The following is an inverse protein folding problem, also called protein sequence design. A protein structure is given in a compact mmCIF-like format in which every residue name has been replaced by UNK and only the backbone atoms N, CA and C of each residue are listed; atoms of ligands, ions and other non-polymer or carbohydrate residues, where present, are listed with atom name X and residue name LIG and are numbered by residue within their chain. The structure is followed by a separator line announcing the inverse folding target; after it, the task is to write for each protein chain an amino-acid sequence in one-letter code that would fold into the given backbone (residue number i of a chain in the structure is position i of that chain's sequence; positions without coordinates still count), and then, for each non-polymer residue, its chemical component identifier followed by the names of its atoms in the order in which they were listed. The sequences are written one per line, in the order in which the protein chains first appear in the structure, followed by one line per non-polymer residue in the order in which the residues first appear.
data_IF_835390488896
#
_entry.id   IF_835390488896
#
_cell.length_a   1.000
_cell.length_b   1.000
_cell.length_c   1.000
_cell.angle_alpha   90.00
_cell.angle_beta   90.00
_cell.angle_gamma   90.00
#
_symmetry.space_group_name_H-M   'P 1'
#
loop_
_entity.id
_entity.type
_entity.pdbx_description
1 polymer ?
#
# COMPACT_ATOMS: atom_id res chain seq x y z
N UNK A 1 26.52 6.03 -8.55
CA UNK A 1 25.86 7.34 -8.05
C UNK A 1 26.68 7.60 -6.96
N UNK A 2 26.81 8.65 -6.96
CA UNK A 2 27.49 9.47 -5.94
C UNK A 2 26.49 10.11 -4.55
N UNK A 3 26.81 9.53 -2.92
CA UNK A 3 25.66 9.77 -2.32
C UNK A 3 26.62 10.07 -1.07
N UNK A 4 25.83 11.26 0.10
CA UNK A 4 26.46 11.76 1.18
C UNK A 4 27.08 10.64 1.76
N UNK A 5 28.36 11.03 2.51
CA UNK A 5 28.61 10.04 3.68
C UNK A 5 28.47 9.94 4.61
N UNK A 6 26.96 10.72 5.04
CA UNK A 6 26.63 10.44 6.73
C UNK A 6 25.31 10.36 6.47
N UNK A 7 24.00 9.75 5.38
CA UNK A 7 23.16 9.36 5.51
C UNK A 7 23.02 8.20 6.64
N UNK A 8 21.94 8.22 7.42
CA UNK A 8 21.60 7.24 8.41
C UNK A 8 20.98 6.25 7.85
N UNK A 9 20.06 5.42 9.09
CA UNK A 9 18.77 4.42 8.34
C UNK A 9 17.92 4.47 8.12
N UNK A 10 17.13 6.03 8.63
CA UNK A 10 16.00 6.94 8.18
C UNK A 10 16.17 6.93 5.99
N UNK A 11 17.05 6.87 5.42
CA UNK A 11 17.49 6.62 4.03
C UNK A 11 17.13 5.60 3.88
N UNK A 12 17.16 4.38 4.67
CA UNK A 12 16.75 3.05 3.82
C UNK A 12 15.90 2.70 2.95
N UNK A 13 14.54 3.77 3.93
CA UNK A 13 13.00 3.31 3.65
C UNK A 13 12.98 3.66 2.47
N UNK A 14 13.26 4.60 1.48
CA UNK A 14 13.21 4.24 -0.44
C UNK A 14 13.32 3.14 -0.71
N UNK A 15 14.34 2.17 -0.64
CA UNK A 15 14.78 1.05 -1.16
C UNK A 15 13.75 -0.09 -0.44
N UNK A 16 13.43 0.11 0.75
CA UNK A 16 12.15 -0.94 0.99
C UNK A 16 10.53 -0.56 0.86
N UNK A 17 10.75 0.40 0.74
CA UNK A 17 9.16 0.72 -0.28
C UNK A 17 9.50 0.35 -1.47
N UNK A 18 10.16 0.18 -2.56
CA UNK A 18 10.60 -0.35 -3.61
C UNK A 18 10.78 -1.77 -3.38
N UNK A 19 11.29 -2.60 -2.41
CA UNK A 19 11.01 -3.89 -2.09
C UNK A 19 9.94 -4.07 -1.74
N UNK A 20 8.59 -3.74 -0.46
CA UNK A 20 7.17 -3.62 -0.90
C UNK A 20 6.63 -3.72 -2.09
N UNK A 21 6.88 -2.89 -3.08
CA UNK A 21 6.11 -2.87 -4.17
C UNK A 21 6.41 -3.90 -4.94
N UNK A 22 7.56 -4.61 -5.04
CA UNK A 22 8.41 -5.71 -5.61
C UNK A 22 7.29 -7.05 -5.22
N UNK A 23 7.39 -7.11 -3.65
CA UNK A 23 6.32 -7.99 -2.96
C UNK A 23 4.94 -8.21 -3.31
N UNK A 24 4.58 -6.76 -3.09
CA UNK A 24 2.85 -6.76 -3.36
C UNK A 24 2.73 -7.07 -4.97
N UNK A 25 3.34 -7.12 -6.17
CA UNK A 25 3.03 -7.11 -7.31
C UNK A 25 3.12 -8.66 -7.60
N UNK A 26 4.40 -9.31 -7.16
CA UNK A 26 4.59 -10.66 -7.21
C UNK A 26 3.86 -11.27 -6.39
N UNK A 27 3.41 -11.25 -5.51
CA UNK A 27 2.67 -11.63 -4.26
C UNK A 27 0.59 -11.67 -4.96
N UNK A 28 0.61 -10.21 -5.57
CA UNK A 28 -1.00 -9.93 -6.15
C UNK A 28 -1.05 -10.32 -7.25
N UNK A 29 -0.05 -10.88 -8.29
CA UNK A 29 -0.51 -11.75 -9.62
C UNK A 29 -0.28 -13.01 -9.12
N UNK A 30 0.22 -13.58 -8.54
CA UNK A 30 -0.14 -15.11 -8.24
C UNK A 30 -1.76 -15.28 -7.69
N UNK A 31 -1.73 -14.26 -6.54
CA UNK A 31 -3.24 -14.72 -6.12
C UNK A 31 -4.28 -14.22 -7.39
N UNK A 32 -4.27 -13.39 -7.84
CA UNK A 32 -5.26 -12.58 -9.17
C UNK A 32 -5.16 -14.11 -10.16
N UNK A 33 -4.18 -15.21 -10.37
CA UNK A 33 -4.36 -16.39 -10.85
C UNK A 33 -5.75 -17.50 -10.52
N UNK A 34 -5.99 -17.15 -8.97
CA UNK A 34 -6.95 -18.10 -8.71
C UNK A 34 -7.89 -17.27 -7.70
N UNK A 35 -7.72 -15.80 -7.82
CA UNK A 35 -8.97 -14.67 -7.74
C UNK A 35 -9.94 -14.77 -8.62
N UNK A 36 -11.52 -15.02 -8.03
CA UNK A 36 -12.61 -14.28 -9.43
C UNK A 36 -13.47 -13.27 -8.32
N UNK A 37 -13.55 -12.16 -9.56
CA UNK A 37 -14.38 -10.57 -9.21
C UNK A 37 -15.77 -10.46 -9.41
N UNK A 38 -16.48 -11.82 -8.92
CA UNK A 38 -17.68 -12.35 -9.09
C UNK A 38 -18.33 -12.28 -7.21
N UNK A 39 -19.60 -11.17 -6.71
CA UNK A 39 -19.79 -11.20 -5.74
C UNK A 39 -20.13 -12.21 -4.97
N UNK A 40 -20.32 -13.48 -6.07
CA UNK A 40 -20.99 -14.52 -5.64
C UNK A 40 -20.01 -15.49 -5.41
N UNK A 41 -18.77 -15.10 -5.57
CA UNK A 41 -17.54 -16.19 -5.23
C UNK A 41 -16.00 -15.41 -4.86
N UNK A 42 -16.47 -14.04 -5.12
CA UNK A 42 -15.19 -13.69 -4.68
C UNK A 42 -14.56 -13.86 -2.97
N UNK A 43 -15.00 -13.83 -1.82
CA UNK A 43 -15.24 -14.42 -0.23
C UNK A 43 -14.79 -16.08 -0.70
N UNK A 44 -15.23 -16.77 -1.10
CA UNK A 44 -14.89 -18.53 -1.65
C UNK A 44 -13.62 -18.38 -1.78
N UNK A 45 -13.27 -17.27 -3.41
CA UNK A 45 -12.10 -18.03 -4.19
C UNK A 45 -10.89 -17.10 -3.10
N UNK A 46 -11.04 -16.57 -2.16
CA UNK A 46 -10.38 -16.17 -1.28
C UNK A 46 -9.97 -17.40 -0.34
N UNK A 47 -10.82 -17.59 0.56
CA UNK A 47 -10.92 -18.89 1.49
C UNK A 47 -10.06 -20.14 0.17
N UNK A 48 -10.31 -20.46 -0.99
CA UNK A 48 -10.08 -21.50 -1.92
C UNK A 48 -8.39 -21.45 -1.99
N UNK A 49 -8.21 -20.18 -2.10
CA UNK A 49 -6.64 -19.60 -2.44
C UNK A 49 -5.86 -20.69 -0.93
N UNK A 50 -6.50 -19.31 0.48
CA UNK A 50 -5.71 -20.35 1.49
C UNK A 50 -5.65 -21.66 1.62
N UNK A 51 -6.99 -22.65 1.36
CA UNK A 51 -7.07 -23.75 1.73
C UNK A 51 -6.60 -24.73 0.46
N UNK A 52 -6.66 -24.58 -0.65
CA UNK A 52 -6.52 -25.76 -1.54
C UNK A 52 -5.66 -25.55 -2.27
N UNK A 53 -5.16 -24.12 -2.47
CA UNK A 53 -3.66 -23.75 -3.12
C UNK A 53 -2.59 -24.26 -2.64
N UNK A 54 -1.31 -24.60 -3.28
CA UNK A 54 -0.10 -25.43 -2.61
C UNK A 54 0.30 -24.04 -2.13
N UNK A 55 0.63 -23.85 -0.83
CA UNK A 55 1.70 -22.06 -0.21
C UNK A 55 0.44 -21.24 -0.48
N UNK A 56 -0.87 -21.39 -0.61
CA UNK A 56 -1.54 -20.27 -1.15
C UNK A 56 -2.02 -18.84 0.38
N UNK A 57 -2.08 -20.11 1.10
CA UNK A 57 -2.00 -19.46 2.17
C UNK A 57 -0.86 -18.40 2.93
N UNK A 58 0.58 -19.08 2.33
CA UNK A 58 1.32 -18.28 2.66
C UNK A 58 1.91 -16.73 1.76
N UNK A 59 1.20 -16.47 0.35
CA UNK A 59 0.94 -15.91 -0.13
C UNK A 59 0.02 -15.24 -0.28
N UNK A 60 -1.03 -15.19 0.54
CA UNK A 60 -1.74 -14.50 0.90
C UNK A 60 -1.80 -13.65 1.88
N UNK A 61 -1.52 -14.04 3.29
CA UNK A 61 -0.65 -13.52 4.16
C UNK A 61 0.66 -12.82 4.66
N UNK A 62 1.77 -12.90 3.35
CA UNK A 62 2.55 -12.03 2.78
C UNK A 62 1.95 -10.95 1.42
N UNK A 63 0.99 -11.41 1.33
CA UNK A 63 0.16 -9.78 0.72
C UNK A 63 -0.22 -9.41 1.28
N UNK A 64 -1.13 -9.54 2.40
CA UNK A 64 -1.58 -9.06 3.77
C UNK A 64 -0.76 -8.43 4.37
N UNK A 65 0.06 -8.76 4.91
CA UNK A 65 1.12 -8.39 5.88
C UNK A 65 2.17 -7.18 5.31
N UNK A 66 2.35 -7.49 3.95
CA UNK A 66 3.20 -6.80 3.02
C UNK A 66 2.42 -5.58 2.96
N UNK A 67 1.19 -5.38 2.69
CA UNK A 67 0.44 -4.22 2.56
C UNK A 67 0.81 -3.02 3.76
N UNK A 68 0.55 -3.58 4.74
CA UNK A 68 0.81 -3.21 6.26
C UNK A 68 2.23 -2.85 6.69
N UNK A 69 3.23 -3.29 6.06
CA UNK A 69 4.82 -2.88 6.08
C UNK A 69 4.80 -2.04 5.20
N UNK A 70 4.53 -1.94 4.01
CA UNK A 70 4.23 -0.58 2.73
C UNK A 70 3.78 0.39 3.64
N UNK A 71 2.54 0.41 4.42
CA UNK A 71 1.89 1.81 5.32
C UNK A 71 3.55 2.16 6.06
N UNK A 72 3.76 1.14 7.17
CA UNK A 72 4.93 1.06 7.74
C UNK A 72 6.39 1.94 7.61
N UNK A 73 6.77 1.81 6.14
CA UNK A 73 7.97 1.89 5.57
C UNK A 73 7.55 3.58 5.13
N UNK A 74 6.42 3.81 4.57
CA UNK A 74 5.86 4.47 4.07
C UNK A 74 5.86 6.14 4.82
N UNK A 75 5.09 6.06 5.91
CA UNK A 75 5.35 6.61 7.18
C UNK A 75 6.63 7.35 7.74
N UNK A 76 7.43 6.21 7.87
CA UNK A 76 8.77 6.41 8.31
C UNK A 76 9.38 6.99 7.04
N UNK A 77 9.11 6.66 5.51
CA UNK A 77 10.06 7.89 5.14
C UNK A 77 9.25 9.32 4.58
N UNK A 78 8.20 9.46 4.85
CA UNK A 78 7.41 10.68 4.94
C UNK A 78 8.57 11.44 5.90
N UNK A 79 7.79 10.54 7.28
CA UNK A 79 8.25 11.26 8.36
C UNK A 79 9.71 11.48 8.72
N UNK A 80 11.02 11.13 7.92
CA UNK A 80 12.14 11.30 7.46
C UNK A 80 12.26 12.56 6.83
N UNK A 81 11.35 12.71 5.60
CA UNK A 81 11.62 13.95 4.45
C UNK A 81 10.99 15.06 5.52
N UNK A 82 10.13 15.27 6.13
CA UNK A 82 9.55 16.37 7.20
C UNK A 82 10.86 16.91 7.86
N UNK A 83 11.32 15.59 9.12
CA UNK A 83 12.07 15.87 9.90
C UNK A 83 13.49 16.49 9.04
N UNK A 84 14.25 16.21 8.34
CA UNK A 84 14.99 16.45 7.93
C UNK A 84 14.86 17.38 6.49
N UNK A 85 13.94 18.19 6.39
CA UNK A 85 13.68 19.15 5.32
C UNK A 85 13.91 18.93 3.80
N UNK A 86 13.64 17.24 3.67
CA UNK A 86 13.66 16.82 1.96
C UNK A 86 12.51 17.17 1.30
N UNK A 87 11.78 17.68 1.76
CA UNK A 87 10.61 18.30 0.79
C UNK A 87 10.99 19.73 0.50
N UNK A 88 12.36 20.28 0.54
CA UNK A 88 12.57 21.16 -0.53
C UNK A 88 13.27 20.98 -1.77
N UNK A 89 13.02 19.83 -2.09
CA UNK A 89 13.08 19.02 -3.37
C UNK A 89 11.80 18.48 -3.97
N UNK A 90 11.40 20.31 -4.41
CA UNK A 90 9.48 20.09 -4.88
C UNK A 90 9.18 19.08 -5.46
N UNK A 91 9.95 18.71 -6.62
CA UNK A 91 9.51 17.84 -7.55
C UNK A 91 9.40 16.01 -7.22
N UNK A 92 10.35 15.90 -6.35
CA UNK A 92 10.38 14.65 -5.80
C UNK A 92 9.55 14.71 -4.84
N UNK A 93 9.37 15.73 -4.07
CA UNK A 93 8.69 15.49 -2.93
C UNK A 93 6.73 15.54 -3.17
N UNK A 94 6.41 16.00 -4.19
CA UNK A 94 5.57 16.21 -4.95
C UNK A 94 4.92 15.10 -5.55
N UNK A 95 6.00 14.04 -6.40
CA UNK A 95 5.92 12.98 -7.17
C UNK A 95 5.69 11.99 -5.73
N UNK A 96 6.31 12.32 -4.47
CA UNK A 96 5.81 11.42 -3.24
C UNK A 96 4.77 11.67 -2.88
N UNK A 97 4.21 12.76 -3.04
CA UNK A 97 2.79 13.03 -2.36
C UNK A 97 1.87 12.20 -3.51
N UNK A 98 1.98 12.28 -4.66
CA UNK A 98 1.10 11.46 -5.60
C UNK A 98 1.17 9.68 -5.43
N UNK A 99 2.36 9.27 -5.41
CA UNK A 99 2.67 8.15 -4.77
C UNK A 99 1.98 7.50 -3.54
N UNK A 100 2.25 8.28 -2.86
CA UNK A 100 1.49 8.36 -1.13
C UNK A 100 -0.09 7.91 -1.56
N UNK A 101 -0.69 9.04 -2.24
CA UNK A 101 -2.35 8.72 -2.58
C UNK A 101 -2.54 7.42 -3.06
N UNK A 102 -1.63 7.58 -4.48
CA UNK A 102 -2.29 6.24 -5.26
C UNK A 102 -1.59 4.77 -4.96
N UNK A 103 -0.32 4.84 -3.32
CA UNK A 103 -0.89 3.55 -2.46
C UNK A 103 -1.45 3.38 -1.97
N UNK A 104 -2.02 4.31 -1.10
CA UNK A 104 -3.35 4.79 -0.64
C UNK A 104 -5.15 4.11 -1.10
N UNK A 105 -4.77 4.60 -2.71
CA UNK A 105 -6.22 4.21 -3.55
C UNK A 105 -6.03 2.50 -3.66
N UNK A 106 -4.66 2.32 -3.87
CA UNK A 106 -4.64 0.55 -4.51
C UNK A 106 -4.85 0.05 -2.91
N UNK A 107 -4.81 0.39 -1.66
CA UNK A 107 -4.98 -0.75 -0.49
C UNK A 107 -5.75 -0.51 0.11
N UNK A 108 -6.47 0.30 0.00
CA UNK A 108 -8.19 0.39 -0.08
C UNK A 108 -9.22 -0.55 -0.95
N UNK A 109 -8.66 -0.35 -2.25
CA UNK A 109 -9.60 -0.93 -3.60
C UNK A 109 -8.91 -2.78 -3.28
N UNK A 110 -7.89 -2.78 -3.06
CA UNK A 110 -7.14 -4.12 -2.75
C UNK A 110 -8.05 -4.82 -1.18
N UNK A 111 -8.22 -3.89 -0.44
CA UNK A 111 -9.40 -4.58 1.10
C UNK A 111 -10.75 -4.81 0.66
N UNK A 112 -10.88 -4.34 -0.54
CA UNK A 112 -12.75 -4.75 -0.85
C UNK A 112 -12.49 -5.96 -1.23
N UNK A 113 -11.56 -6.46 -2.43
CA UNK A 113 -11.62 -7.63 -2.80
C UNK A 113 -11.95 -9.24 -2.11
N UNK A 114 -11.37 -9.27 -0.73
CA UNK A 114 -12.07 -10.20 -0.12
C UNK A 114 -13.76 -10.37 0.26
N UNK A 115 -14.07 -9.41 -0.21
CA UNK A 115 -15.54 -8.75 -0.04
C UNK A 115 -16.25 -9.75 1.15
N UNK A 116 -15.53 -9.26 2.54
CA UNK A 116 -15.98 -9.50 3.92
C UNK A 116 -17.40 -8.63 3.93
N UNK A 117 -17.34 -8.55 5.50
CA UNK A 117 -17.96 -7.74 6.40
C UNK A 117 -17.47 -6.06 6.14
N UNK A 118 -16.30 -6.24 6.39
CA UNK A 118 -14.91 -4.69 6.87
C UNK A 118 -14.71 -4.55 5.36
N UNK A 119 -14.54 -5.12 3.73
CA UNK A 119 -14.41 -4.98 2.76
C UNK A 119 -15.62 -4.19 2.45
N UNK A 120 -16.77 -4.38 2.26
CA UNK A 120 -17.92 -4.37 2.23
C UNK A 120 -18.69 -2.33 2.89
N UNK A 121 -18.35 -2.87 3.91
CA UNK A 121 -19.09 -2.05 4.68
C UNK A 121 -18.34 -0.76 4.83
N UNK A 122 -16.79 -0.89 4.55
CA UNK A 122 -15.61 0.13 4.45
C UNK A 122 -15.92 1.12 3.08
N UNK A 123 -16.03 0.00 2.05
CA UNK A 123 -16.15 0.90 0.86
C UNK A 123 -17.52 1.00 0.97
N UNK A 124 -18.61 0.91 1.55
CA UNK A 124 -19.59 1.88 1.56
C UNK A 124 -19.43 3.12 2.06
N UNK A 125 -19.12 3.25 3.13
CA UNK A 125 -18.83 4.36 3.90
C UNK A 125 -18.06 5.32 2.99
N UNK A 126 -16.49 5.05 2.89
CA UNK A 126 -15.57 5.93 2.22
C UNK A 126 -15.78 6.23 1.02
N UNK A 127 -16.49 5.34 -0.05
CA UNK A 127 -16.90 6.27 -1.45
C UNK A 127 -18.11 7.15 -1.36
N UNK A 128 -19.02 6.78 -0.11
CA UNK A 128 -20.14 7.83 -0.05
C UNK A 128 -19.66 8.95 1.09
N UNK A 129 -18.36 9.48 1.25
CA UNK A 129 -17.98 10.63 1.33
C UNK A 129 -18.15 11.69 0.19
N UNK A 130 -17.95 10.85 -1.01
CA UNK A 130 -17.95 11.93 -2.41
C UNK A 130 -19.33 12.71 -2.23
N UNK A 131 -20.25 12.02 -1.50
CA UNK A 131 -21.36 12.42 -1.81
C UNK A 131 -21.53 13.94 -1.21
N UNK A 132 -20.64 14.24 -0.18
CA UNK A 132 -20.84 15.96 0.00
C UNK A 132 -20.78 16.44 -1.03
N UNK A 133 -19.38 16.15 -1.96
CA UNK A 133 -19.22 17.75 -2.42
C UNK A 133 -20.70 17.93 -3.84
N UNK A 134 -21.10 19.90 -3.37
CA UNK A 134 -22.04 20.11 -4.26
C UNK A 134 -22.42 19.89 -5.52
N UNK A 135 -24.06 19.90 -5.61
CA UNK A 135 -24.47 19.29 -7.03
C UNK A 135 -24.29 18.27 -7.82
N UNK A 136 -22.54 17.62 -7.75
CA UNK A 136 -22.58 16.23 -8.73
C UNK A 136 -21.94 15.39 -7.43
N UNK A 137 -21.88 15.01 -6.11
CA UNK A 137 -21.60 14.42 -5.10
C UNK A 137 -22.53 12.83 -5.53
N UNK A 138 -23.73 13.14 -5.36
CA UNK A 138 -24.96 11.78 -5.76
C UNK A 138 -24.24 10.81 -6.95
N UNK A 139 -23.96 11.92 -8.18
CA UNK A 139 -23.97 11.49 -9.33
C UNK A 139 -22.68 10.49 -9.39
N UNK A 140 -21.60 11.45 -8.92
CA UNK A 140 -19.89 10.54 -8.69
C UNK A 140 -19.92 9.30 -7.59
N UNK A 141 -20.75 9.22 -6.83
CA UNK A 141 -20.94 8.05 -6.07
C UNK A 141 -21.79 6.82 -6.62
N UNK A 142 -22.55 7.52 -7.67
CA UNK A 142 -23.27 6.28 -8.52
C UNK A 142 -22.65 5.76 -9.05
N UNK A 143 -21.61 6.71 -10.06
CA UNK A 143 -21.08 6.37 -11.26
C UNK A 143 -19.49 5.63 -10.84
N UNK A 144 -19.20 6.07 -9.88
CA UNK A 144 -17.94 4.80 -8.91
C UNK A 144 -18.52 3.41 -8.58
N UNK A 145 -19.78 3.02 -8.04
CA UNK A 145 -20.41 2.79 -8.05
C UNK A 145 -21.02 1.39 -8.77
N UNK A 146 -21.13 2.51 -10.15
CA UNK A 146 -21.96 1.82 -11.52
C UNK A 146 -22.89 0.96 -11.00
N UNK A 147 -24.01 1.94 -10.13
CA UNK A 147 -25.48 1.51 -9.68
C UNK A 147 -25.87 2.31 -8.13
N UNK A 148 -26.79 1.86 -7.80
CA UNK A 148 -27.30 2.43 -6.60
C UNK A 148 -26.42 2.27 -5.23
N UNK A 149 -25.38 1.11 -5.25
CA UNK A 149 -25.14 0.73 -4.00
C UNK A 149 -23.39 0.14 -4.56
N UNK A 150 -23.17 -0.07 -3.39
CA UNK A 150 -21.91 -0.88 -3.87
C UNK A 150 -21.94 -2.08 -4.01
N UNK A 151 -22.07 -2.80 -5.22
CA UNK A 151 -22.41 -4.36 -5.60
C UNK A 151 -21.54 -4.81 -6.55
N UNK A 152 -21.73 -6.24 -7.31
CA UNK A 152 -21.04 -6.46 -8.52
C UNK A 152 -20.50 -5.74 -9.21
N UNK A 153 -20.35 -4.91 -10.06
CA UNK A 153 -20.29 -3.85 -10.84
C UNK A 153 -18.96 -2.65 -10.15
N UNK A 154 -19.19 -2.73 -8.81
CA UNK A 154 -18.22 -2.16 -8.30
C UNK A 154 -16.80 -2.92 -7.90
N UNK A 155 -17.13 -4.12 -7.15
CA UNK A 155 -16.04 -5.25 -6.96
C UNK A 155 -15.22 -5.52 -8.18
N UNK A 156 -15.96 -5.34 -9.40
CA UNK A 156 -15.09 -6.25 -10.56
C UNK A 156 -14.26 -5.04 -11.27
N UNK A 157 -14.76 -3.76 -11.14
CA UNK A 157 -14.19 -2.51 -11.32
C UNK A 157 -12.91 -2.36 -10.52
N UNK A 158 -13.10 -2.64 -9.46
CA UNK A 158 -12.36 -2.43 -8.51
C UNK A 158 -11.39 -3.13 -8.25
N UNK A 159 -11.18 -4.99 -8.68
CA UNK A 159 -10.39 -5.48 -8.95
C UNK A 159 -9.27 -4.57 -9.97
N UNK A 160 -10.11 -4.40 -11.43
CA UNK A 160 -9.24 -3.81 -12.37
C UNK A 160 -8.35 -2.52 -12.17
N UNK A 161 -8.62 -1.98 -11.03
CA UNK A 161 -7.94 -0.56 -10.33
C UNK A 161 -7.19 -1.01 -9.40
N UNK A 162 -7.25 -2.02 -8.83
CA UNK A 162 -6.18 -2.09 -7.32
C UNK A 162 -5.13 -3.14 -8.56
N UNK A 163 -5.36 -3.31 -10.01
CA UNK A 163 -4.61 -5.02 -10.39
C UNK A 163 -3.65 -3.94 -11.05
N UNK A 164 -4.26 -2.72 -11.77
CA UNK A 164 -3.40 -1.69 -12.62
C UNK A 164 -2.45 -0.50 -12.25
N UNK A 165 -3.31 -0.48 -10.77
CA UNK A 165 -2.31 0.92 -10.25
C UNK A 165 -1.15 0.76 -9.56
N UNK A 166 -0.82 -0.36 -9.18
CA UNK A 166 0.72 -1.04 -8.59
C UNK A 166 1.40 -0.62 -9.52
N UNK A 167 1.32 -1.14 -10.96
CA UNK A 167 2.50 -0.94 -12.19
C UNK A 167 2.42 1.01 -12.23
N UNK A 168 1.30 1.36 -12.49
CA UNK A 168 1.43 3.21 -12.20
C UNK A 168 2.13 3.38 -11.24
N UNK A 169 2.32 2.77 -10.25
CA UNK A 169 3.12 3.34 -8.99
C UNK A 169 4.77 2.82 -9.18
N UNK A 170 5.24 1.88 -10.18
CA UNK A 170 6.22 1.56 -10.59
C UNK A 170 6.88 2.63 -11.17
N UNK A 171 5.69 2.95 -12.22
CA UNK A 171 6.24 3.70 -13.76
C UNK A 171 6.31 5.38 -12.26
N UNK A 172 5.62 5.45 -11.86
CA UNK A 172 6.06 7.12 -10.58
C UNK A 172 7.14 6.70 -10.17
N UNK A 173 7.61 5.48 -9.29
CA UNK A 173 8.18 5.50 -8.47
C UNK A 173 9.97 5.86 -10.13
N UNK A 174 9.99 5.61 -10.79
CA UNK A 174 11.05 5.77 -11.53
C UNK A 174 11.10 6.90 -11.73
N UNK A 175 9.71 7.69 -12.19
CA UNK A 175 10.00 9.48 -12.17
C UNK A 175 10.50 10.16 -11.01
N UNK A 176 10.20 9.47 -9.62
CA UNK A 176 10.30 10.17 -8.36
C UNK A 176 11.97 9.96 -8.14
N UNK A 177 12.48 8.59 -8.32
CA UNK A 177 14.22 8.81 -8.55
C UNK A 177 14.73 9.23 -9.72
N UNK A 178 14.11 9.44 -10.83
CA UNK A 178 14.79 10.32 -11.87
C UNK A 178 14.85 11.87 -10.88
N UNK A 179 13.96 12.59 -10.71
CA UNK A 179 13.81 13.89 -10.33
C UNK A 179 14.78 13.85 -8.87
N UNK A 180 15.18 12.86 -7.81
CA UNK A 180 15.72 12.29 -6.84
C UNK A 180 17.36 12.61 -7.43
N UNK A 181 17.82 12.52 -8.25
CA UNK A 181 19.02 11.96 -9.35
C UNK A 181 19.27 13.36 -9.59
N UNK A 182 18.62 14.46 -10.13
CA UNK A 182 18.89 15.62 -10.66
C UNK A 182 19.70 16.73 -9.24
N UNK A 183 19.01 16.48 -8.07
CA UNK A 183 19.53 16.85 -6.91
C UNK A 183 20.68 15.93 -6.13
N UNK A 184 20.44 14.67 -5.83
CA UNK A 184 21.10 13.97 -4.72
C UNK A 184 20.38 13.70 -3.68
N UNK A 185 20.59 12.92 -2.57
CA UNK A 185 20.28 12.94 -1.68
C UNK A 185 20.43 14.27 -0.96
N UNK A 186 19.27 14.40 0.40
CA UNK A 186 19.80 15.04 1.55
C UNK A 186 20.73 14.15 2.29
N UNK A 187 21.35 15.31 3.46
CA UNK A 187 21.64 14.27 4.79
C UNK A 187 21.28 15.00 5.93
N UNK A 188 21.96 14.23 6.99
CA UNK A 188 20.80 14.31 7.92
C UNK A 188 21.46 15.90 9.03
N UNK A 189 22.44 16.53 8.48
CA UNK A 189 22.86 18.14 8.84
C UNK A 189 22.41 18.98 7.87
N UNK A 190 21.75 18.80 7.07
CA UNK A 190 21.21 19.58 6.07
C UNK A 190 22.02 20.69 5.42
N UNK A 191 23.19 20.52 5.44
CA UNK A 191 24.15 21.13 4.56
C UNK A 191 24.49 20.37 3.38
N UNK A 192 24.97 21.22 2.49
CA UNK A 192 25.73 20.44 0.96
C UNK A 192 26.83 19.73 1.50
N UNK A 193 26.82 18.51 0.96
CA UNK A 193 27.36 17.39 0.74
C UNK A 193 28.52 16.60 -0.31
N UNK A 194 28.52 18.12 -0.92
CA UNK A 194 29.61 17.95 -2.30
C UNK A 194 30.85 17.97 -1.78
N UNK A 195 31.73 18.23 -0.88
CA UNK A 195 32.89 18.24 -0.17
C UNK A 195 33.07 16.64 -0.04
N UNK A 196 32.40 15.54 0.47
CA UNK A 196 32.41 14.45 1.20
C UNK A 196 31.00 13.48 0.53
N UNK A 197 31.30 13.30 -0.57
CA UNK A 197 30.07 11.86 -1.11
C UNK A 197 31.37 10.56 -1.54
N UNK A 198 30.42 9.56 -1.11
CA UNK A 198 31.03 8.53 -1.13
C UNK A 198 30.24 7.68 -2.33
N UNK A 199 30.92 6.25 -3.20
CA UNK A 199 30.34 5.67 -4.46
C UNK A 199 29.37 4.89 -3.16
N UNK A 200 27.94 5.14 -4.45
CA UNK A 200 26.91 4.07 -3.57
C UNK A 200 27.01 2.45 -3.05
N UNK A 201 28.07 1.64 -4.07
CA UNK A 201 28.53 0.79 -4.01
C UNK A 201 29.89 0.94 -3.25
N UNK A 202 30.21 -0.16 -2.46
CA UNK A 202 29.70 -0.80 -2.00
C UNK A 202 28.53 -0.56 -0.47
N UNK A 203 28.71 0.74 -0.05
CA UNK A 203 28.51 1.30 1.19
C UNK A 203 27.27 1.35 1.47
N UNK A 204 26.41 1.56 0.34
CA UNK A 204 25.01 2.16 0.81
C UNK A 204 24.41 0.52 -0.10
N UNK A 205 24.77 -0.15 -0.93
CA UNK A 205 24.10 -1.51 -1.23
C UNK A 205 24.33 -2.71 -0.12
N UNK A 206 25.51 -2.51 0.88
CA UNK A 206 25.48 -3.94 1.85
C UNK A 206 24.40 -2.90 3.19
N UNK A 207 24.51 -1.70 2.76
CA UNK A 207 23.21 -1.43 4.19
C UNK A 207 21.97 -1.25 3.72
N UNK A 208 21.34 -1.45 2.41
CA UNK A 208 20.27 -1.90 2.12
C UNK A 208 20.25 -3.25 2.06
N UNK A 209 20.87 -4.19 1.86
CA UNK A 209 20.83 -5.61 2.05
C UNK A 209 20.40 -5.94 3.38
N UNK A 210 21.46 -5.31 4.21
CA UNK A 210 20.86 -5.46 5.76
C UNK A 210 19.22 -4.79 6.15
N UNK A 211 18.81 -3.84 5.84
CA UNK A 211 18.15 -3.33 5.91
C UNK A 211 16.65 -4.13 5.15
N UNK A 212 17.22 -4.45 4.01
CA UNK A 212 16.15 -5.61 3.25
C UNK A 212 15.55 -6.99 4.36
N UNK A 213 17.05 -7.80 4.93
CA UNK A 213 16.70 -8.36 5.40
C UNK A 213 16.00 -8.56 6.88
N UNK A 214 16.12 -7.42 7.76
CA UNK A 214 15.28 -6.97 8.68
C UNK A 214 13.90 -7.12 8.76
N UNK A 215 13.80 -5.97 7.36
CA UNK A 215 12.47 -5.87 6.91
C UNK A 215 11.39 -7.18 6.47
N UNK A 216 12.47 -7.69 5.80
CA UNK A 216 12.03 -9.16 5.89
C UNK A 216 11.93 -10.13 6.85
N UNK A 217 12.64 -10.47 7.65
CA UNK A 217 12.77 -10.98 9.10
C UNK A 217 10.85 -10.42 9.66
N UNK A 218 10.76 -9.09 10.12
CA UNK A 218 9.21 -8.67 10.49
C UNK A 218 8.50 -9.18 9.61
N UNK A 219 8.41 -9.25 8.63
CA UNK A 219 7.30 -9.57 7.32
C UNK A 219 7.03 -11.23 7.67
N UNK A 220 7.94 -12.14 7.82
CA UNK A 220 7.61 -13.49 8.20
C UNK A 220 7.82 -13.78 9.42
N UNK A 221 7.72 -12.99 10.02
CA UNK A 221 7.32 -12.95 11.78
C UNK A 221 5.84 -13.04 12.26
N UNK A 222 5.19 -11.77 11.42
CA UNK A 222 3.95 -11.62 11.49
C UNK A 222 3.45 -12.38 10.55
N UNK A 223 3.75 -13.03 9.22
CA UNK A 223 2.88 -14.16 8.31
C UNK A 223 3.06 -15.41 9.35
N UNK A 224 4.00 -15.73 9.71
CA UNK A 224 4.38 -17.19 9.82
C UNK A 224 3.94 -17.60 11.91
N UNK A 225 4.05 -16.10 12.44
CA UNK A 225 3.29 -16.30 13.52
C UNK A 225 2.30 -15.50 14.48
N UNK A 226 2.10 -14.56 13.59
CA UNK A 226 0.50 -13.82 14.01
C UNK A 226 -0.01 -13.12 12.47
N UNK A 227 -0.72 -13.76 11.49
CA UNK A 227 -0.93 -13.14 10.66
C UNK A 227 -2.14 -12.52 10.41
N UNK A 228 -2.96 -12.77 11.44
CA UNK A 228 -4.17 -11.72 11.50
C UNK A 228 -3.71 -10.62 12.14
N UNK A 229 -2.81 -10.71 12.83
CA UNK A 229 -2.56 -9.15 14.09
C UNK A 229 -2.85 -8.04 14.04
N UNK A 230 -2.52 -7.48 12.48
CA UNK A 230 -3.22 -6.44 11.84
C UNK A 230 -3.90 -6.56 11.11
N UNK A 231 -5.37 -7.39 10.94
CA UNK A 231 -6.23 -7.44 10.23
C UNK A 231 -7.57 -7.30 11.27
N UNK A 232 -8.79 -7.11 10.51
CA UNK A 232 -9.96 -6.89 11.53
C UNK A 232 -10.62 -8.54 11.16
N UNK A 233 -10.84 -8.93 12.46
CA UNK A 233 -12.07 -10.47 12.41
C UNK A 233 -13.14 -10.20 11.68
N UNK A 234 -13.60 -8.88 11.37
CA UNK A 234 -15.10 -9.00 10.88
C UNK A 234 -15.16 -9.10 9.41
N UNK A 235 -13.51 -8.80 8.70
CA UNK A 235 -13.51 -9.40 7.15
C UNK A 235 -13.37 -10.36 7.39
N UNK A 236 -13.61 -12.03 8.51
CA UNK A 236 -13.64 -13.11 7.93
C UNK A 236 -15.12 -14.02 7.82
N UNK A 237 -15.99 -12.66 8.23
CA UNK A 237 -17.52 -13.26 7.89
C UNK A 237 -17.92 -12.37 6.49
N UNK A 238 -18.54 -13.15 5.48
CA UNK A 238 -18.91 -12.93 4.34
C UNK A 238 -19.50 -11.68 4.40
N UNK A 239 -19.45 -10.64 3.61
CA UNK A 239 -20.33 -9.20 3.10
C UNK A 239 -22.28 -9.46 3.22
N UNK A 240 -22.55 -8.55 4.16
CA UNK A 240 -23.81 -8.65 4.14
C UNK A 240 -24.52 -7.57 4.22
N UNK A 241 -25.11 -7.21 3.24
CA UNK A 241 -26.16 -5.48 3.06
C UNK A 241 -26.96 -5.06 3.77
N UNK A 242 -27.10 -6.23 4.39
CA UNK A 242 -28.77 -6.20 5.68
C UNK A 242 -28.30 -6.22 7.15
N UNK A 243 -26.96 -6.37 7.30
CA UNK A 243 -26.15 -6.72 8.12
C UNK A 243 -25.15 -5.57 8.79
N UNK A 244 -24.97 -4.24 9.21
CA UNK A 244 -24.08 -3.43 9.88
C UNK A 244 -23.18 -3.95 11.08
N UNK A 245 -21.79 -4.35 10.83
CA UNK A 245 -21.03 -4.27 11.90
C UNK A 245 -21.17 -3.42 12.70
N UNK A 246 -21.28 -3.26 14.08
CA UNK A 246 -21.21 -2.63 15.13
C UNK A 246 -20.35 -1.61 15.55
N UNK A 247 -18.99 -1.71 14.62
CA UNK A 247 -17.96 -1.08 14.87
C UNK A 247 -17.14 -0.68 12.94
N UNK A 248 -17.86 -0.02 12.30
CA UNK A 248 -16.94 -0.19 10.83
C UNK A 248 -15.88 0.46 11.20
N UNK A 249 -14.86 0.53 10.63
CA UNK A 249 -13.61 1.03 10.53
C UNK A 249 -12.51 0.71 9.57
N UNK A 250 -11.55 1.75 9.00
CA UNK A 250 -10.84 0.99 8.23
C UNK A 250 -9.68 0.54 8.33
N UNK A 251 -8.98 -0.46 7.40
CA UNK A 251 -7.12 -0.38 8.25
C UNK A 251 -6.65 0.34 8.99
N UNK A 252 -5.69 -0.22 9.75
CA UNK A 252 -5.03 0.70 10.98
C UNK A 252 -4.13 1.88 10.22
N UNK A 253 -4.06 1.89 8.93
CA UNK A 253 -3.26 3.05 8.60
C UNK A 253 -3.88 3.99 7.63
N UNK A 254 -5.16 3.84 7.87
CA UNK A 254 -5.96 4.79 7.82
C UNK A 254 -6.54 5.28 9.06
N UNK A 255 -6.68 4.75 10.53
CA UNK A 255 -7.31 5.67 11.12
C UNK A 255 -6.92 6.58 11.64
N UNK A 256 -5.49 7.28 11.35
CA UNK A 256 -5.64 8.93 12.10
C UNK A 256 -6.39 9.88 11.06
N UNK A 257 -6.89 9.55 9.62
CA UNK A 257 -7.62 10.24 9.04
C UNK A 257 -8.95 9.77 8.89
N UNK A 258 -9.17 8.51 9.87
CA UNK A 258 -10.44 8.52 10.12
C UNK A 258 -11.40 9.16 11.51
N UNK A 259 -10.27 9.35 12.05
CA UNK A 259 -10.47 9.57 13.93
C UNK A 259 -10.75 11.35 13.63
#
# INVERSE_FOLDING_TARGET
LPAPSNISSWWNFGSLLGMCLIIQILTGLFLAMHYTSDTMTAFSSVTHICRDVNYGWLIRYLHANGASLFFICLFIHVGRGIYYGSYLFFETWNIGVILLFATMATAFMGYVLPWGQMSFWGATVITNLLSAIPYIGSTLVEWIWGGFSVDKATLTRFFAFHFILPFIIAALAGVHLLFLHETGSNNPTGLISESDKIPFHPYYTIKDLLGACLILLLLLLLVLFSPDLLGDPDNYTPANPLNTPPHIKPEWYFLFAYA
#
